data_IF_197931160386
#
_entry.id   IF_197931160386
#
_cell.length_a   1.000
_cell.length_b   1.000
_cell.length_c   1.000
_cell.angle_alpha   90.00
_cell.angle_beta   90.00
_cell.angle_gamma   90.00
#
_symmetry.space_group_name_H-M   'P 1'
#
loop_
_entity.id
_entity.type
_entity.pdbx_description
1 polymer ?
#
# COMPACT_ATOMS: atom_id res chain seq x y z
N UNK A 1 3.72 17.53 49.01
CA UNK A 1 4.84 17.71 47.99
C UNK A 1 4.20 16.23 47.31
N UNK A 2 4.57 14.88 47.63
CA UNK A 2 5.01 13.60 47.60
C UNK A 2 3.36 12.75 46.85
N UNK A 3 2.67 13.92 47.61
CA UNK A 3 1.33 13.58 47.11
C UNK A 3 0.52 13.89 45.65
N UNK A 4 0.97 14.96 45.57
CA UNK A 4 0.54 15.72 44.69
C UNK A 4 1.61 15.01 43.47
N UNK A 5 2.98 14.76 43.30
CA UNK A 5 3.36 13.90 42.66
C UNK A 5 2.89 12.43 41.88
N UNK A 6 2.71 11.61 43.01
CA UNK A 6 1.99 10.71 42.71
C UNK A 6 0.50 10.98 41.78
N UNK A 7 -0.16 11.51 42.15
CA UNK A 7 -1.56 11.85 41.32
C UNK A 7 -1.08 12.37 39.45
N UNK A 8 0.49 12.40 39.63
CA UNK A 8 0.80 13.10 38.33
C UNK A 8 0.99 11.71 37.38
N UNK A 9 1.55 10.87 38.03
CA UNK A 9 2.25 9.23 37.52
C UNK A 9 0.95 8.98 36.71
N UNK A 10 -0.40 8.68 36.44
CA UNK A 10 -1.21 8.00 35.75
C UNK A 10 -1.04 8.79 34.33
N UNK A 11 -1.30 9.92 35.14
CA UNK A 11 -1.30 10.90 33.35
C UNK A 11 -0.02 10.84 32.86
N UNK A 12 1.40 10.28 33.13
CA UNK A 12 2.05 10.47 32.76
C UNK A 12 2.22 9.67 31.87
N UNK A 13 2.07 7.92 32.60
CA UNK A 13 2.07 7.05 31.95
C UNK A 13 1.12 6.36 30.74
N UNK A 14 -0.62 7.42 31.14
CA UNK A 14 -0.90 7.50 29.83
C UNK A 14 -0.53 8.31 27.91
N UNK A 15 0.18 9.34 28.83
CA UNK A 15 0.77 10.19 27.50
C UNK A 15 1.85 9.50 26.73
N UNK A 16 2.61 8.91 27.70
CA UNK A 16 3.51 7.76 27.27
C UNK A 16 3.21 6.78 26.43
N UNK A 17 2.18 6.07 27.23
CA UNK A 17 1.57 4.72 26.00
C UNK A 17 0.77 5.34 24.84
N UNK A 18 0.12 6.74 24.59
CA UNK A 18 -0.73 7.24 23.73
C UNK A 18 1.03 7.38 22.57
N UNK A 19 1.67 7.86 22.96
CA UNK A 19 2.63 8.62 22.32
C UNK A 19 3.36 7.26 21.63
N UNK A 20 3.98 5.97 22.61
CA UNK A 20 4.14 4.50 21.55
C UNK A 20 3.04 3.78 20.89
N UNK A 21 2.33 4.57 20.87
CA UNK A 21 0.77 3.87 20.50
C UNK A 21 0.78 4.66 18.73
N UNK A 22 0.97 5.85 19.10
CA UNK A 22 0.64 6.66 17.79
C UNK A 22 2.08 6.76 17.00
N UNK A 23 3.30 6.52 17.28
CA UNK A 23 4.43 6.41 16.63
C UNK A 23 4.57 4.60 16.25
N UNK A 24 3.81 4.08 16.34
CA UNK A 24 3.69 2.47 15.86
C UNK A 24 2.88 2.51 15.00
N UNK A 25 1.60 3.31 15.08
CA UNK A 25 0.35 3.99 13.65
C UNK A 25 1.53 3.99 12.80
N UNK A 26 1.89 5.54 12.90
CA UNK A 26 2.75 6.31 12.01
C UNK A 26 3.74 5.11 11.11
N UNK A 27 4.52 4.68 12.02
CA UNK A 27 5.71 3.16 11.51
C UNK A 27 4.35 2.53 10.27
N UNK A 28 3.82 1.90 10.89
CA UNK A 28 3.64 0.68 10.00
C UNK A 28 2.33 1.28 8.94
N UNK A 29 2.18 3.28 8.82
CA UNK A 29 1.56 3.33 7.80
C UNK A 29 2.52 3.42 6.92
N UNK A 30 3.59 4.26 6.97
CA UNK A 30 4.51 4.76 6.41
C UNK A 30 5.47 3.51 5.77
N UNK A 31 5.60 2.20 6.54
CA UNK A 31 6.12 0.70 6.00
C UNK A 31 5.38 0.48 5.39
N UNK A 32 4.10 0.86 4.78
CA UNK A 32 2.78 -0.03 4.50
C UNK A 32 2.79 1.06 2.55
N UNK A 33 2.77 2.34 3.15
CA UNK A 33 2.69 3.29 1.86
C UNK A 33 4.24 3.27 0.92
N UNK A 34 5.41 2.87 1.56
CA UNK A 34 7.04 2.36 1.40
C UNK A 34 6.22 1.12 0.32
N UNK A 35 6.04 0.28 0.75
CA UNK A 35 5.65 -1.19 -0.26
C UNK A 35 4.43 -0.70 -1.35
N UNK A 36 3.60 -0.23 -1.13
CA UNK A 36 2.92 0.33 -2.55
C UNK A 36 3.80 1.09 -3.55
N UNK A 37 4.26 1.54 -2.80
CA UNK A 37 5.25 2.89 -3.42
C UNK A 37 6.02 1.99 -4.41
N UNK A 38 7.27 0.67 -3.52
CA UNK A 38 7.98 -0.37 -4.34
C UNK A 38 7.18 -0.81 -5.44
N UNK A 39 6.20 -1.33 -4.94
CA UNK A 39 5.28 -2.05 -5.89
C UNK A 39 5.10 -1.42 -7.57
N UNK A 40 4.80 0.17 -7.51
CA UNK A 40 4.21 0.70 -8.48
C UNK A 40 5.57 1.26 -9.19
N UNK A 41 6.68 1.67 -8.53
CA UNK A 41 7.66 2.00 -9.37
C UNK A 41 8.79 0.65 -10.04
N UNK A 42 8.45 -0.36 -9.69
CA UNK A 42 8.34 -1.97 -10.18
C UNK A 42 8.24 -1.90 -11.59
N UNK A 43 6.89 -1.69 -11.21
CA UNK A 43 5.58 -1.49 -12.39
C UNK A 43 6.12 -0.60 -13.60
N UNK A 44 5.85 0.66 -13.02
CA UNK A 44 6.32 2.24 -13.82
C UNK A 44 7.45 1.71 -14.93
N UNK A 45 8.56 1.06 -14.16
CA UNK A 45 9.85 0.38 -15.03
C UNK A 45 9.54 -0.38 -16.02
N UNK A 46 8.79 -1.81 -16.06
CA UNK A 46 8.97 -2.82 -16.33
C UNK A 46 8.13 -2.71 -17.56
N UNK A 47 8.98 -3.66 -18.38
CA UNK A 47 7.84 -3.84 -20.22
C UNK A 47 7.09 -4.99 -20.25
N UNK A 48 5.88 -4.33 -21.21
CA UNK A 48 5.26 -5.37 -21.69
C UNK A 48 4.43 -6.37 -20.78
N UNK A 49 4.06 -5.37 -19.23
CA UNK A 49 3.42 -5.75 -18.51
C UNK A 49 1.83 -5.69 -19.21
N UNK A 50 0.99 -7.22 -18.33
CA UNK A 50 -0.34 -7.17 -19.01
C UNK A 50 -1.38 -6.67 -17.96
N UNK A 51 -2.10 -5.13 -17.54
CA UNK A 51 -2.72 -4.82 -16.62
C UNK A 51 -4.03 -5.19 -16.60
N UNK A 52 -4.40 -6.03 -17.83
CA UNK A 52 -5.73 -6.99 -18.01
C UNK A 52 -5.67 -7.84 -17.38
N UNK A 53 -4.50 -8.90 -16.81
CA UNK A 53 -4.02 -9.68 -16.04
C UNK A 53 -3.49 -9.94 -15.68
N UNK A 54 -3.53 -9.19 -14.01
CA UNK A 54 -3.42 -8.82 -13.05
C UNK A 54 -2.84 -10.17 -11.94
N UNK A 55 -3.97 -11.49 -12.16
CA UNK A 55 -3.24 -12.36 -11.41
C UNK A 55 -2.15 -13.42 -12.39
N UNK A 56 -2.19 -13.07 -13.45
CA UNK A 56 -1.55 -14.05 -14.42
C UNK A 56 -0.28 -13.74 -14.87
N UNK A 57 -0.09 -12.27 -14.93
CA UNK A 57 1.11 -11.49 -15.61
C UNK A 57 2.48 -11.84 -14.28
N UNK A 58 3.65 -12.34 -15.15
CA UNK A 58 4.69 -12.55 -14.10
C UNK A 58 5.41 -11.04 -13.63
N UNK A 59 5.15 -10.34 -14.07
CA UNK A 59 6.06 -9.07 -13.70
C UNK A 59 4.85 -8.71 -12.81
N UNK A 60 3.63 -8.34 -12.28
CA UNK A 60 2.71 -7.75 -11.97
C UNK A 60 2.85 -8.84 -10.55
N UNK A 61 2.85 -9.84 -10.29
CA UNK A 61 3.16 -11.09 -9.66
C UNK A 61 4.63 -10.70 -9.05
N UNK A 62 5.33 -10.24 -9.00
CA UNK A 62 6.88 -10.16 -9.35
C UNK A 62 7.06 -8.41 -8.50
N UNK A 63 6.43 -7.76 -9.32
CA UNK A 63 6.70 -6.28 -8.68
C UNK A 63 5.66 -6.69 -6.59
N UNK A 64 4.45 -7.32 -7.07
CA UNK A 64 3.77 -7.37 -5.59
C UNK A 64 4.75 -8.51 -4.52
N UNK A 65 5.74 -8.95 -5.00
CA UNK A 65 6.36 -9.86 -4.46
C UNK A 65 7.26 -8.88 -3.69
N UNK A 66 7.91 -8.48 -4.56
CA UNK A 66 9.29 -7.44 -4.67
C UNK A 66 9.50 -6.22 -3.70
N UNK A 67 7.77 -5.60 -3.52
CA UNK A 67 7.15 -4.80 -2.16
C UNK A 67 7.28 -5.19 -1.03
N UNK A 68 6.37 -6.50 -0.92
CA UNK A 68 6.08 -6.92 0.30
C UNK A 68 7.57 -7.75 0.92
N UNK A 69 8.20 -8.24 -0.12
CA UNK A 69 9.65 -9.01 0.70
C UNK A 69 10.99 -8.10 0.51
N UNK A 70 10.93 -7.66 -0.69
CA UNK A 70 11.99 -6.74 -1.16
C UNK A 70 12.78 -8.02 -2.49
N UNK A 71 12.34 -9.07 -2.49
CA UNK A 71 12.76 -10.02 -3.59
C UNK A 71 11.48 -10.53 -4.45
N UNK A 72 12.18 -10.55 -5.94
CA UNK A 72 10.83 -10.93 -6.87
C UNK A 72 10.47 -12.32 -6.87
N UNK A 73 10.97 -13.30 -6.22
CA UNK A 73 10.48 -14.53 -5.79
C UNK A 73 9.87 -14.72 -4.69
N UNK A 74 9.67 -14.06 -4.00
CA UNK A 74 8.77 -13.57 -2.41
C UNK A 74 9.36 -14.58 -1.43
N UNK A 75 10.71 -15.37 -1.68
CA UNK A 75 11.15 -15.65 -0.75
C UNK A 75 11.62 -15.08 0.63
N UNK A 76 11.90 -13.86 0.83
CA UNK A 76 12.46 -13.38 2.09
C UNK A 76 11.33 -12.87 3.01
N UNK A 77 11.52 -12.82 3.84
CA UNK A 77 10.50 -12.64 5.02
C UNK A 77 9.87 -10.97 5.04
N UNK A 78 8.35 -11.01 4.68
CA UNK A 78 7.78 -9.95 4.39
C UNK A 78 8.11 -8.88 6.46
N UNK A 79 8.53 -7.85 5.94
CA UNK A 79 7.85 -6.61 7.25
C UNK A 79 6.85 -6.66 7.92
N UNK A 80 5.74 -6.79 7.17
CA UNK A 80 4.31 -6.64 6.58
C UNK A 80 3.29 -7.86 7.44
N UNK A 81 3.48 -8.49 8.00
CA UNK A 81 3.14 -10.34 7.72
C UNK A 81 1.61 -10.17 7.63
N UNK A 82 0.78 -9.18 7.78
CA UNK A 82 -0.67 -9.25 8.07
C UNK A 82 -1.06 -8.71 6.59
N UNK A 83 0.07 -8.27 6.08
CA UNK A 83 -0.31 -7.59 4.16
C UNK A 83 0.11 -8.41 3.34
N UNK A 84 -1.06 -8.99 2.15
CA UNK A 84 -0.61 -10.14 1.24
C UNK A 84 -0.28 -9.33 -0.02
N UNK A 85 0.00 -10.22 -0.77
CA UNK A 85 -0.45 -10.25 -2.55
C UNK A 85 -1.78 -9.89 -2.96
N UNK A 86 -2.88 -10.44 -2.12
CA UNK A 86 -3.64 -10.39 -2.65
C UNK A 86 -5.23 -9.22 -1.99
N UNK A 87 -4.09 -8.64 -1.09
CA UNK A 87 -4.71 -7.42 -0.68
C UNK A 87 -4.08 -5.83 -1.36
N UNK A 88 -3.07 -6.22 -2.27
CA UNK A 88 -2.64 -5.01 -3.11
C UNK A 88 -3.13 -4.84 -4.69
N UNK A 89 -3.99 -4.17 -4.72
CA UNK A 89 -4.98 -3.95 -5.85
C UNK A 89 -4.07 -2.74 -7.17
N UNK A 90 -4.16 -2.91 -7.97
CA UNK A 90 -3.23 -2.44 -9.07
C UNK A 90 -4.42 -1.76 -10.02
N UNK A 91 -4.61 -0.67 -10.34
CA UNK A 91 -5.49 0.10 -11.43
C UNK A 91 -4.70 0.99 -11.86
N UNK A 92 -5.30 1.10 -13.15
CA UNK A 92 -4.64 2.00 -14.59
C UNK A 92 -5.39 3.49 -14.65
N UNK A 93 -4.59 4.41 -14.94
CA UNK A 93 -5.68 5.69 -15.22
C UNK A 93 -4.57 6.64 -16.31
N UNK A 94 -5.34 6.51 -17.20
CA UNK A 94 -5.03 7.06 -18.43
C UNK A 94 -5.48 8.66 -18.84
N UNK A 95 -5.08 9.66 -19.28
CA UNK A 95 -5.38 10.92 -19.92
C UNK A 95 -6.15 11.04 -20.75
N UNK A 96 -6.91 11.93 -20.64
CA UNK A 96 -8.33 11.78 -22.10
C UNK A 96 -7.27 12.69 -23.32
N UNK A 97 -7.20 12.29 -24.41
CA UNK A 97 -6.48 12.97 -25.22
C UNK A 97 -7.36 14.31 -25.09
N UNK A 98 -8.60 14.44 -25.23
CA UNK A 98 -9.31 15.71 -25.97
C UNK A 98 -9.91 16.44 -24.70
N UNK A 99 -10.00 15.80 -23.54
CA UNK A 99 -10.40 16.43 -22.19
C UNK A 99 -9.27 17.02 -21.18
N UNK A 100 -8.32 16.28 -21.68
CA UNK A 100 -7.05 16.28 -20.73
C UNK A 100 -7.46 15.46 -19.23
N UNK A 101 -8.51 15.05 -18.95
CA UNK A 101 -9.11 14.83 -17.67
C UNK A 101 -8.37 13.53 -17.35
N UNK A 102 -8.42 12.98 -16.05
CA UNK A 102 -7.55 11.67 -15.70
C UNK A 102 -8.42 11.02 -15.34
N UNK A 103 -8.94 9.30 -15.99
CA UNK A 103 -9.84 8.46 -15.34
C UNK A 103 -8.78 7.43 -15.68
N UNK A 104 -9.65 6.32 -15.12
CA UNK A 104 -9.15 4.96 -15.15
C UNK A 104 -9.28 4.20 -17.49
N UNK A 105 -8.57 3.98 -17.14
CA UNK A 105 -7.99 3.13 -18.91
C UNK A 105 -9.00 2.37 -18.80
N UNK A 106 -9.25 2.51 -20.21
CA UNK A 106 -10.19 1.78 -20.84
C UNK A 106 -9.44 0.31 -21.16
N UNK A 107 -10.48 -0.62 -21.05
CA UNK A 107 -10.51 -1.90 -21.12
C UNK A 107 -10.06 -2.30 -22.83
N UNK A 108 -10.80 -1.81 -23.59
CA UNK A 108 -10.95 -1.96 -25.01
C UNK A 108 -9.23 -2.61 -24.92
N UNK A 109 -8.69 -3.91 -25.90
CA UNK A 109 -7.83 -4.05 -25.86
C UNK A 109 -7.34 -5.48 -25.41
N UNK A 110 -7.63 -5.11 -24.09
CA UNK A 110 -7.33 -6.36 -23.10
C UNK A 110 -7.10 -8.12 -23.89
N UNK A 111 -8.45 -7.98 -24.91
CA UNK A 111 -8.14 -9.41 -25.74
C UNK A 111 -6.99 -9.68 -26.43
N UNK A 112 -6.28 -8.57 -26.88
CA UNK A 112 -4.98 -8.75 -27.21
C UNK A 112 -3.75 -8.47 -26.84
N UNK A 113 -2.91 -9.15 -27.85
CA UNK A 113 -1.71 -9.91 -27.11
C UNK A 113 -0.78 -8.43 -26.75
N UNK A 114 -1.18 -7.69 -26.74
CA UNK A 114 -0.55 -6.60 -25.95
C UNK A 114 -0.79 -6.27 -24.66
N UNK A 115 -2.06 -6.31 -24.14
CA UNK A 115 -2.66 -6.21 -22.89
C UNK A 115 -3.58 -4.66 -22.57
N UNK A 116 -3.96 -4.53 -23.68
CA UNK A 116 -4.64 -3.30 -23.10
C UNK A 116 -3.69 -2.19 -23.99
N UNK A 117 -4.31 -0.56 -23.16
CA UNK A 117 -3.78 0.57 -23.46
C UNK A 117 -2.56 0.64 -22.73
N UNK A 118 -1.61 1.24 -23.00
CA UNK A 118 -0.82 1.87 -21.92
C UNK A 118 -0.95 2.97 -21.28
N UNK A 119 -1.09 2.44 -19.67
CA UNK A 119 -1.25 3.44 -19.12
C UNK A 119 -0.29 4.94 -19.09
N UNK A 120 -0.99 5.88 -18.17
CA UNK A 120 -0.13 6.91 -17.87
C UNK A 120 0.13 6.65 -16.62
N UNK A 121 -0.34 6.29 -15.42
CA UNK A 121 0.05 6.40 -14.52
C UNK A 121 -0.72 4.70 -13.65
N UNK A 122 0.57 4.34 -12.54
CA UNK A 122 -0.07 3.11 -12.26
C UNK A 122 -0.56 3.43 -11.02
N UNK A 123 -2.04 3.30 -10.63
CA UNK A 123 -2.23 3.34 -9.33
C UNK A 123 -2.25 2.10 -8.11
N UNK A 124 -1.30 2.04 -7.01
CA UNK A 124 -1.34 1.09 -6.16
C UNK A 124 -2.31 1.12 -4.64
N UNK A 125 -3.05 0.24 -4.59
CA UNK A 125 -4.33 0.92 -3.31
C UNK A 125 -4.32 -0.70 -2.50
N UNK A 126 -4.55 -0.35 -1.33
CA UNK A 126 -5.25 -1.77 -0.28
C UNK A 126 -6.49 -1.25 -0.23
N UNK A 127 -7.60 -1.92 -0.84
CA UNK A 127 -8.99 -1.25 -1.13
C UNK A 127 -9.21 -1.74 0.36
N UNK A 128 -9.18 -3.22 0.94
CA UNK A 128 -9.94 -3.47 2.39
C UNK A 128 -9.29 -3.43 3.50
N UNK A 129 -8.09 -2.53 3.24
CA UNK A 129 -7.83 -1.49 4.56
C UNK A 129 -6.35 -2.49 5.14
N UNK A 130 -5.56 -2.38 5.14
CA UNK A 130 -4.75 -2.81 6.38
C UNK A 130 -4.63 -2.35 7.56
N UNK A 131 -4.87 -3.34 8.23
CA UNK A 131 -5.74 -3.22 9.94
C UNK A 131 -4.52 -3.39 10.75
N UNK A 132 -4.61 -2.31 12.12
CA UNK A 132 -3.94 -2.03 13.01
C UNK A 132 -4.60 -2.06 14.30
N UNK A 133 -4.29 -3.30 15.10
CA UNK A 133 -4.80 -3.26 16.38
C UNK A 133 -3.86 -2.47 17.41
N UNK A 134 -4.45 -1.09 18.01
CA UNK A 134 -3.92 -0.45 19.51
C UNK A 134 -4.32 -0.76 20.41
N UNK A 135 -3.00 -1.64 21.13
CA UNK A 135 -3.10 -2.16 22.21
C UNK A 135 -3.07 -1.29 23.73
N UNK A 136 -3.76 -1.08 24.00
CA UNK A 136 -4.15 0.07 25.29
C UNK A 136 -4.33 -0.72 26.42
N UNK A 137 -3.68 -0.75 27.62
CA UNK A 137 -4.37 -1.12 28.89
C UNK A 137 -5.45 -0.50 29.32
N UNK A 138 -6.47 -1.66 29.72
CA UNK A 138 -7.82 -1.20 29.66
C UNK A 138 -9.26 -0.35 28.57
N UNK A 139 -8.40 -0.84 27.49
CA UNK A 139 -9.32 -0.35 26.55
C UNK A 139 -9.38 -0.80 25.15
N UNK A 140 -10.43 -1.22 24.81
CA UNK A 140 -10.80 -1.93 23.75
C UNK A 140 -11.06 -0.95 22.46
N UNK A 141 -9.95 -0.93 21.87
CA UNK A 141 -10.12 -0.05 20.53
C UNK A 141 -9.80 -0.98 19.11
N UNK A 142 -11.39 -0.31 18.20
CA UNK A 142 -11.43 -1.17 17.47
C UNK A 142 -10.56 -0.82 16.14
N UNK A 143 -10.11 -1.79 15.34
CA UNK A 143 -8.94 -2.04 14.44
C UNK A 143 -9.26 -0.77 13.39
N UNK A 144 -7.80 0.16 13.53
CA UNK A 144 -7.88 1.12 12.57
C UNK A 144 -7.48 0.63 10.83
N UNK A 145 -8.55 0.82 9.80
CA UNK A 145 -8.23 0.25 8.93
C UNK A 145 -7.23 1.42 8.18
N UNK A 146 -5.73 1.04 7.36
CA UNK A 146 -5.07 1.92 6.79
C UNK A 146 -5.70 1.54 5.30
N UNK A 147 -5.73 2.72 4.67
CA UNK A 147 -6.00 2.73 3.17
C UNK A 147 -5.19 3.31 2.40
N UNK A 148 -3.75 3.31 2.06
CA UNK A 148 -3.32 4.07 1.70
C UNK A 148 -2.99 3.83 0.10
N UNK A 149 -2.78 4.94 -0.69
CA UNK A 149 -2.67 5.03 -2.06
C UNK A 149 -1.87 5.49 -2.64
N UNK A 150 -1.12 4.89 -3.60
CA UNK A 150 0.26 5.67 -4.30
C UNK A 150 -0.17 5.66 -6.04
N UNK A 151 0.24 6.54 -6.65
CA UNK A 151 0.53 7.03 -7.63
C UNK A 151 1.72 7.04 -7.94
N UNK A 152 2.13 6.33 -9.89
CA UNK A 152 2.94 6.66 -10.19
C UNK A 152 2.82 6.79 -11.95
N UNK A 153 3.74 7.09 -12.31
CA UNK A 153 3.72 7.82 -13.48
C UNK A 153 4.43 6.37 -14.49
N UNK A 154 3.86 5.74 -15.16
CA UNK A 154 4.23 4.73 -16.04
C UNK A 154 5.17 5.43 -17.50
N UNK A 155 6.35 4.74 -17.13
CA UNK A 155 7.62 5.01 -17.87
C UNK A 155 7.86 4.28 -18.78
N UNK A 156 7.53 2.52 -18.55
CA UNK A 156 7.26 1.37 -19.31
C UNK A 156 7.61 1.57 -20.69
N UNK A 157 7.45 0.61 -21.39
CA UNK A 157 7.49 0.55 -22.84
C UNK A 157 7.04 -0.69 -23.10
#
# INVERSE_FOLDING_TARGET
MILECAMWIPFILLLLVGMVQFGKLTYVYYTVKKTLYSVGSYLATAQGVNFCDQAGDAAIVAAKNFGLTGTTDGSAESPLPALTSDMITITTECIDPSSGDVGTCSTSGCDGPGGGPRPDFVVVTVPDGYQISPRIPYMLIDPILLRPQVRVPFGGT
#
